data_IF_981422722485
#
_entry.id   IF_981422722485
#
_cell.length_a   1.000
_cell.length_b   1.000
_cell.length_c   1.000
_cell.angle_alpha   90.00
_cell.angle_beta   90.00
_cell.angle_gamma   90.00
#
_symmetry.space_group_name_H-M   'P 1'
#
loop_
_entity.id
_entity.type
_entity.pdbx_description
1 polymer ?
2 non-polymer ?
3 non-polymer ?
4 water ?
#
# COMPACT_ATOMS: atom_id res chain seq x y z
N UNK A 2 -12.59 -5.83 15.98
CA UNK A 2 -11.17 -5.79 15.65
C UNK A 2 -10.91 -4.72 14.60
N UNK A 3 -9.85 -3.93 14.79
CA UNK A 3 -9.53 -2.90 13.82
C UNK A 3 -9.02 -3.53 12.53
N UNK A 4 -9.15 -2.83 11.40
CA UNK A 4 -8.79 -3.43 10.11
C UNK A 4 -7.30 -3.71 9.98
N UNK A 5 -6.99 -4.72 9.17
CA UNK A 5 -5.63 -4.93 8.67
C UNK A 5 -5.48 -4.63 7.19
N UNK A 6 -6.54 -4.79 6.40
CA UNK A 6 -6.46 -4.62 4.96
C UNK A 6 -6.81 -3.18 4.59
N UNK A 7 -5.86 -2.49 3.96
CA UNK A 7 -6.03 -1.11 3.53
C UNK A 7 -5.62 -0.94 2.08
N UNK A 8 -6.37 -0.10 1.37
CA UNK A 8 -5.92 0.49 0.12
C UNK A 8 -5.42 1.90 0.43
N UNK A 9 -4.31 2.28 -0.19
CA UNK A 9 -3.73 3.60 0.00
C UNK A 9 -3.35 4.15 -1.36
N UNK A 10 -3.71 5.40 -1.62
CA UNK A 10 -3.22 6.14 -2.78
C UNK A 10 -2.22 7.14 -2.23
N UNK A 11 -0.95 6.99 -2.59
CA UNK A 11 0.13 7.78 -2.02
C UNK A 11 0.67 8.74 -3.07
N UNK A 12 0.78 10.02 -2.71
CA UNK A 12 1.35 11.00 -3.62
C UNK A 12 2.87 10.87 -3.59
N UNK A 13 3.48 10.59 -4.74
CA UNK A 13 4.94 10.53 -4.81
C UNK A 13 5.56 11.86 -4.43
N UNK A 14 4.92 12.97 -4.82
CA UNK A 14 5.44 14.29 -4.49
C UNK A 14 5.50 14.53 -2.99
N UNK A 15 4.62 13.89 -2.23
CA UNK A 15 4.63 14.02 -0.78
C UNK A 15 5.30 12.86 -0.07
N UNK A 16 5.54 11.75 -0.75
CA UNK A 16 6.12 10.57 -0.12
C UNK A 16 6.93 9.82 -1.16
N UNK A 17 8.25 10.01 -1.18
CA UNK A 17 9.10 9.27 -2.12
C UNK A 17 8.90 7.77 -1.96
N UNK A 18 9.09 7.06 -3.08
CA UNK A 18 8.90 5.62 -3.11
C UNK A 18 9.66 4.90 -2.00
N UNK A 19 10.91 5.30 -1.74
CA UNK A 19 11.69 4.56 -0.75
C UNK A 19 11.14 4.72 0.66
N UNK A 20 10.55 5.88 0.98
CA UNK A 20 9.90 6.06 2.27
C UNK A 20 8.68 5.17 2.39
N UNK A 21 7.86 5.13 1.34
CA UNK A 21 6.71 4.22 1.31
C UNK A 21 7.15 2.77 1.47
N UNK A 22 8.19 2.37 0.74
CA UNK A 22 8.63 0.98 0.78
C UNK A 22 9.13 0.59 2.17
N UNK A 23 9.89 1.47 2.81
CA UNK A 23 10.34 1.19 4.16
C UNK A 23 9.16 1.05 5.11
N UNK A 24 8.17 1.94 4.99
CA UNK A 24 7.01 1.85 5.87
C UNK A 24 6.24 0.56 5.64
N UNK A 25 6.09 0.16 4.37
CA UNK A 25 5.39 -1.08 4.06
C UNK A 25 6.16 -2.29 4.58
N UNK A 26 7.48 -2.28 4.44
CA UNK A 26 8.28 -3.38 4.95
C UNK A 26 8.16 -3.49 6.47
N UNK A 27 8.14 -2.35 7.16
CA UNK A 27 8.09 -2.36 8.62
C UNK A 27 6.70 -2.71 9.15
N UNK A 28 5.65 -2.38 8.42
CA UNK A 28 4.30 -2.43 8.97
C UNK A 28 3.37 -3.40 8.28
N UNK A 29 3.70 -3.88 7.08
CA UNK A 29 2.82 -4.76 6.34
C UNK A 29 3.34 -6.19 6.37
N UNK A 30 2.42 -7.14 6.57
CA UNK A 30 2.83 -8.53 6.36
C UNK A 30 2.91 -8.87 4.88
N UNK A 31 2.04 -8.28 4.06
CA UNK A 31 2.07 -8.49 2.62
C UNK A 31 1.53 -7.23 1.96
N UNK A 32 2.08 -6.89 0.80
CA UNK A 32 1.67 -5.67 0.12
C UNK A 32 2.04 -5.77 -1.35
N UNK A 33 1.40 -4.93 -2.15
CA UNK A 33 1.81 -4.69 -3.52
C UNK A 33 1.35 -3.30 -3.93
N UNK A 34 2.07 -2.68 -4.86
CA UNK A 34 1.64 -1.39 -5.37
C UNK A 34 2.02 -1.21 -6.83
N UNK A 35 1.24 -0.37 -7.51
CA UNK A 35 1.53 0.10 -8.85
C UNK A 35 1.61 1.61 -8.86
N UNK A 36 1.75 2.22 -10.04
CA UNK A 36 1.84 3.66 -10.19
C UNK A 36 0.82 4.12 -11.22
N UNK A 37 0.17 5.24 -10.94
CA UNK A 37 -0.70 5.88 -11.91
C UNK A 37 -0.43 7.37 -11.88
N UNK A 38 -0.40 7.99 -13.06
CA UNK A 38 -0.20 9.43 -13.14
C UNK A 38 -1.54 10.15 -12.98
N UNK A 43 1.25 14.50 -11.63
CA UNK A 43 1.59 13.94 -10.32
C UNK A 43 1.40 12.42 -10.29
N UNK A 44 2.49 11.70 -10.08
CA UNK A 44 2.43 10.25 -9.97
C UNK A 44 1.97 9.84 -8.58
N UNK A 45 1.17 8.78 -8.52
CA UNK A 45 0.69 8.25 -7.25
C UNK A 45 0.96 6.75 -7.20
N UNK A 46 1.29 6.26 -6.01
CA UNK A 46 1.43 4.83 -5.79
C UNK A 46 0.10 4.29 -5.30
N UNK A 47 -0.40 3.26 -5.97
CA UNK A 47 -1.67 2.64 -5.62
C UNK A 47 -1.36 1.35 -4.88
N UNK A 48 -1.56 1.36 -3.58
CA UNK A 48 -1.09 0.34 -2.66
C UNK A 48 -2.27 -0.46 -2.14
N UNK A 49 -2.07 -1.77 -1.98
CA UNK A 49 -2.86 -2.58 -1.07
C UNK A 49 -1.91 -3.24 -0.09
N UNK A 50 -2.29 -3.26 1.18
CA UNK A 50 -1.44 -3.81 2.23
C UNK A 50 -2.31 -4.51 3.26
N UNK A 51 -1.85 -5.66 3.73
CA UNK A 51 -2.38 -6.28 4.94
C UNK A 51 -1.37 -6.01 6.04
N UNK A 52 -1.78 -5.22 7.03
CA UNK A 52 -0.88 -4.80 8.09
C UNK A 52 -0.58 -5.95 9.04
N UNK A 53 0.61 -5.90 9.66
CA UNK A 53 0.96 -6.87 10.69
C UNK A 53 0.03 -6.78 11.88
N UNK A 54 -0.41 -5.57 12.23
CA UNK A 54 -1.23 -5.36 13.41
C UNK A 54 -2.52 -4.65 13.03
N UNK A 55 -3.64 -5.04 13.63
CA UNK A 55 -4.88 -4.27 13.44
C UNK A 55 -4.62 -2.82 13.79
N UNK A 56 -5.07 -1.92 12.93
CA UNK A 56 -4.81 -0.50 13.09
C UNK A 56 -6.07 0.27 12.74
N UNK A 57 -6.46 1.20 13.61
CA UNK A 57 -7.70 1.94 13.38
C UNK A 57 -7.58 2.79 12.12
N UNK A 58 -8.72 3.01 11.46
CA UNK A 58 -8.73 3.89 10.30
C UNK A 58 -8.30 5.30 10.69
N UNK A 59 -8.74 5.78 11.85
CA UNK A 59 -8.34 7.12 12.26
C UNK A 59 -6.83 7.24 12.43
N UNK A 60 -6.19 6.22 13.01
CA UNK A 60 -4.73 6.21 13.09
C UNK A 60 -4.11 6.28 11.70
N UNK A 61 -4.60 5.46 10.77
CA UNK A 61 -4.05 5.47 9.42
C UNK A 61 -4.24 6.83 8.75
N UNK A 62 -5.42 7.45 8.92
CA UNK A 62 -5.66 8.76 8.33
C UNK A 62 -4.69 9.80 8.89
N UNK A 63 -4.45 9.76 10.21
CA UNK A 63 -3.56 10.74 10.81
C UNK A 63 -2.11 10.54 10.37
N UNK A 64 -1.64 9.30 10.30
CA UNK A 64 -0.23 9.10 9.99
C UNK A 64 0.08 9.36 8.52
N UNK A 65 -0.91 9.25 7.64
CA UNK A 65 -0.72 9.57 6.24
C UNK A 65 -1.00 11.03 5.91
N UNK A 66 -1.84 11.70 6.70
CA UNK A 66 -2.13 13.10 6.44
C UNK A 66 -2.58 13.30 5.01
N UNK A 67 -2.12 14.38 4.39
CA UNK A 67 -2.44 14.62 2.99
C UNK A 67 -1.41 14.03 2.04
N UNK A 68 -0.50 13.19 2.54
CA UNK A 68 0.43 12.49 1.67
C UNK A 68 -0.15 11.22 1.08
N UNK A 69 -1.21 10.70 1.67
CA UNK A 69 -1.85 9.49 1.18
C UNK A 69 -3.30 9.52 1.59
N UNK A 70 -4.13 8.85 0.80
CA UNK A 70 -5.54 8.71 1.10
C UNK A 70 -5.79 7.22 1.26
N UNK A 71 -6.23 6.81 2.44
CA UNK A 71 -6.38 5.39 2.72
C UNK A 71 -7.82 5.05 3.08
N UNK A 72 -8.14 3.78 2.93
CA UNK A 72 -9.48 3.27 3.19
C UNK A 72 -9.34 1.79 3.50
N UNK A 73 -9.95 1.29 4.57
CA UNK A 73 -10.04 -0.17 4.74
C UNK A 73 -10.69 -0.79 3.52
N UNK A 74 -10.24 -1.98 3.16
CA UNK A 74 -10.84 -2.66 2.03
C UNK A 74 -11.41 -4.01 2.45
N UNK A 75 -12.53 -4.38 1.82
CA UNK A 75 -13.08 -5.72 1.96
C UNK A 75 -12.52 -6.69 0.94
N UNK A 76 -11.77 -6.19 -0.05
CA UNK A 76 -11.09 -7.07 -0.98
C UNK A 76 -9.92 -7.73 -0.27
N UNK A 77 -9.69 -9.01 -0.55
CA UNK A 77 -8.67 -9.78 0.14
C UNK A 77 -7.73 -10.46 -0.85
N UNK A 78 -7.26 -9.71 -1.85
CA UNK A 78 -6.35 -10.31 -2.82
C UNK A 78 -5.46 -9.22 -3.41
N UNK A 79 -4.40 -9.65 -4.07
CA UNK A 79 -3.46 -8.75 -4.74
C UNK A 79 -3.43 -8.99 -6.24
N UNK A 80 -4.53 -9.51 -6.80
CA UNK A 80 -4.52 -9.94 -8.20
C UNK A 80 -4.53 -8.78 -9.19
N UNK A 81 -4.58 -7.53 -8.73
CA UNK A 81 -4.38 -6.42 -9.65
C UNK A 81 -3.00 -6.46 -10.29
N UNK A 82 -2.03 -7.11 -9.64
CA UNK A 82 -0.70 -7.24 -10.23
C UNK A 82 -0.66 -8.22 -11.38
N UNK A 83 -1.76 -8.92 -11.67
CA UNK A 83 -1.76 -9.82 -12.82
C UNK A 83 -1.99 -9.08 -14.13
N UNK A 84 -2.41 -7.82 -14.07
CA UNK A 84 -2.59 -7.00 -15.25
C UNK A 84 -1.23 -6.51 -15.74
N UNK A 85 -1.22 -5.99 -16.96
CA UNK A 85 0.02 -5.47 -17.51
C UNK A 85 0.51 -4.29 -16.67
N UNK A 86 1.82 -4.15 -16.59
CA UNK A 86 2.40 -3.07 -15.83
C UNK A 86 3.58 -3.51 -14.99
N UNK A 87 4.25 -2.56 -14.35
CA UNK A 87 5.38 -2.83 -13.48
C UNK A 87 4.92 -2.59 -12.05
N UNK A 88 4.74 -3.67 -11.30
CA UNK A 88 4.25 -3.63 -9.94
C UNK A 88 5.36 -4.04 -8.98
N UNK A 89 5.29 -3.51 -7.76
CA UNK A 89 6.19 -3.88 -6.68
C UNK A 89 5.41 -4.77 -5.72
N UNK A 90 5.90 -5.98 -5.48
CA UNK A 90 5.25 -6.94 -4.61
C UNK A 90 6.17 -7.29 -3.45
N UNK A 91 5.57 -7.57 -2.30
CA UNK A 91 6.36 -7.93 -1.12
C UNK A 91 6.91 -9.35 -1.19
N UNK A 92 6.32 -10.22 -2.00
CA UNK A 92 6.73 -11.60 -2.12
C UNK A 92 7.58 -11.79 -3.37
N UNK A 93 8.16 -12.98 -3.49
CA UNK A 93 9.09 -13.29 -4.57
C UNK A 93 8.33 -14.04 -5.66
N UNK A 94 8.45 -13.56 -6.90
CA UNK A 94 7.87 -14.21 -8.07
C UNK A 94 8.92 -15.05 -8.79
N UNK A 95 8.43 -15.93 -9.67
CA UNK A 95 9.33 -16.84 -10.38
C UNK A 95 10.50 -16.11 -11.06
N UNK A 96 10.29 -15.03 -11.81
CA UNK A 96 11.43 -14.39 -12.48
C UNK A 96 12.25 -13.46 -11.59
N UNK A 97 11.90 -13.30 -10.32
CA UNK A 97 12.64 -12.40 -9.44
C UNK A 97 14.01 -12.95 -9.09
X LIG B 1 7.81 -9.68 -6.59
X LIG C 1 3.07 -8.73 -11.61
X LIG D 1 7.64 -7.75 4.73
#
# INVERSE_FOLDING_TARGET
MTEPKWYDITVSKAKCPEEILRKWLDENGERYAYGRERGEDGYEHFQVRVVLRNPTSWETMREIWGNSGHCSPTSIRNFDFVLKEGDFVCSWIKVPD
NA NA
NA NA
MN MN
#
